data_IF_784895787151
#
_entry.id   IF_784895787151
#
_cell.length_a   1.000
_cell.length_b   1.000
_cell.length_c   1.000
_cell.angle_alpha   90.00
_cell.angle_beta   90.00
_cell.angle_gamma   90.00
#
_symmetry.space_group_name_H-M   'P 1'
#
loop_
_entity.id
_entity.type
_entity.pdbx_description
1 polymer ?
#
# COMPACT_ATOMS: atom_id res chain seq x y z
N UNK A 1 -13.17 23.57 37.66
CA UNK A 1 -12.50 22.88 36.35
C UNK A 1 -13.67 22.73 35.31
N UNK A 2 -13.40 23.60 33.93
CA UNK A 2 -13.91 23.47 33.32
C UNK A 2 -13.75 22.72 31.94
N UNK A 3 -14.48 21.64 31.69
CA UNK A 3 -14.12 20.95 30.12
C UNK A 3 -14.51 21.65 29.24
N UNK A 4 -13.36 21.58 28.73
CA UNK A 4 -14.27 22.31 26.99
C UNK A 4 -14.17 21.47 26.10
N UNK A 5 -15.02 21.41 25.86
CA UNK A 5 -15.57 21.05 24.66
C UNK A 5 -15.32 20.84 23.33
N UNK A 6 -14.50 19.88 23.26
CA UNK A 6 -14.12 19.93 21.93
C UNK A 6 -14.92 19.97 20.91
N UNK A 7 -15.06 20.76 20.10
CA UNK A 7 -15.39 20.74 18.28
C UNK A 7 -15.97 19.45 17.99
N UNK A 8 -17.23 18.97 17.68
CA UNK A 8 -17.56 18.02 17.20
C UNK A 8 -16.81 17.73 15.89
N UNK A 9 -16.88 18.35 15.18
CA UNK A 9 -16.05 17.85 14.05
C UNK A 9 -14.49 17.94 14.06
N UNK A 10 -13.98 18.74 14.86
CA UNK A 10 -12.36 17.96 15.69
C UNK A 10 -12.04 16.59 16.54
N UNK A 11 -13.38 16.20 16.56
CA UNK A 11 -13.89 15.09 17.62
C UNK A 11 -14.04 13.82 16.25
N UNK A 12 -14.55 14.09 15.68
CA UNK A 12 -14.49 13.39 14.30
C UNK A 12 -13.67 12.94 13.23
N UNK A 13 -12.57 14.32 13.18
CA UNK A 13 -11.14 14.56 12.45
C UNK A 13 -10.18 13.67 13.43
N UNK A 14 -10.19 13.56 14.61
CA UNK A 14 -9.03 12.90 15.81
C UNK A 14 -9.36 11.28 15.62
N UNK A 15 -11.03 11.32 15.31
CA UNK A 15 -11.70 9.70 15.25
C UNK A 15 -11.32 8.92 14.11
N UNK A 16 -11.29 9.70 12.40
CA UNK A 16 -10.61 9.59 11.22
C UNK A 16 -9.25 9.71 11.35
N UNK A 17 -8.14 10.14 12.08
CA UNK A 17 -6.78 10.44 11.90
C UNK A 17 -6.34 9.34 11.73
N UNK A 18 -5.22 8.47 10.69
CA UNK A 18 -4.81 7.76 11.28
C UNK A 18 -3.61 7.99 10.11
N UNK A 19 -1.97 7.10 10.12
CA UNK A 19 -0.82 7.12 9.74
C UNK A 19 -0.53 7.38 8.48
N UNK A 20 -2.05 7.13 7.58
CA UNK A 20 -1.97 7.25 6.04
C UNK A 20 -2.82 8.97 5.83
N UNK A 21 -3.69 9.61 6.63
CA UNK A 21 -4.40 11.04 6.69
C UNK A 21 -3.39 12.12 7.14
N UNK A 22 -2.14 11.14 8.75
CA UNK A 22 -1.56 12.67 9.23
C UNK A 22 -0.11 12.58 8.47
N UNK A 23 0.16 11.57 7.45
CA UNK A 23 1.37 11.85 7.20
C UNK A 23 2.30 10.79 7.82
N UNK A 24 2.35 10.01 8.90
CA UNK A 24 3.48 9.13 9.47
C UNK A 24 2.72 9.61 10.73
N UNK A 25 1.63 10.00 11.29
CA UNK A 25 1.52 9.94 12.94
C UNK A 25 0.36 8.82 12.78
N UNK A 26 0.57 8.07 13.74
CA UNK A 26 -0.31 6.65 14.28
C UNK A 26 -1.65 7.32 14.43
N UNK A 27 -2.58 6.22 14.69
CA UNK A 27 -3.96 6.56 15.23
C UNK A 27 -3.94 6.37 16.08
N UNK A 28 -5.37 6.98 16.96
CA UNK A 28 -5.60 6.93 18.09
C UNK A 28 -5.32 5.66 18.90
N UNK A 29 -5.89 4.48 18.15
CA UNK A 29 -5.65 3.09 18.35
C UNK A 29 -4.29 2.63 19.50
N UNK A 30 -3.39 2.80 18.39
CA UNK A 30 -1.46 2.42 18.03
C UNK A 30 -1.28 3.81 19.03
N UNK A 31 -1.72 4.63 19.30
CA UNK A 31 -1.39 6.13 20.59
C UNK A 31 -1.95 5.30 21.82
N UNK A 32 -3.19 4.92 21.91
CA UNK A 32 -3.39 4.40 23.48
C UNK A 32 -2.64 3.49 23.93
N UNK A 33 -2.45 2.04 23.10
CA UNK A 33 -1.70 0.99 22.58
C UNK A 33 -0.33 1.43 23.77
N UNK A 34 0.39 2.26 23.01
CA UNK A 34 1.80 3.15 23.53
C UNK A 34 1.97 4.04 24.45
N UNK A 35 0.87 4.55 25.17
CA UNK A 35 0.31 5.13 26.22
C UNK A 35 0.07 4.63 27.50
N UNK A 36 -0.61 3.24 27.18
CA UNK A 36 -1.39 2.38 28.45
C UNK A 36 0.57 1.80 28.84
N UNK A 37 1.20 1.09 27.57
CA UNK A 37 2.43 0.99 28.04
C UNK A 37 3.53 1.47 28.39
N UNK A 38 3.44 2.96 28.73
CA UNK A 38 4.31 3.85 29.07
C UNK A 38 5.64 4.32 28.54
N UNK A 39 5.15 4.03 26.92
CA UNK A 39 6.85 3.50 26.08
C UNK A 39 6.20 4.61 24.71
N UNK A 40 5.55 5.51 24.96
CA UNK A 40 5.11 6.53 23.94
C UNK A 40 6.30 7.32 23.45
N UNK A 41 6.75 7.83 24.21
CA UNK A 41 8.38 8.40 24.26
C UNK A 41 9.25 7.73 23.41
N UNK A 42 9.37 6.34 24.22
CA UNK A 42 10.65 5.50 23.55
C UNK A 42 10.11 5.42 22.53
N UNK A 43 8.92 5.41 21.65
CA UNK A 43 8.66 4.78 20.34
C UNK A 43 8.94 6.32 19.30
N UNK A 44 9.10 7.22 19.82
CA UNK A 44 9.75 8.35 19.37
C UNK A 44 11.08 8.39 18.94
N UNK A 45 11.90 8.12 20.26
CA UNK A 45 13.35 8.31 20.37
C UNK A 45 13.79 6.46 19.38
N UNK A 46 13.28 5.42 19.98
CA UNK A 46 13.99 4.37 19.81
C UNK A 46 12.82 3.17 18.99
N UNK A 47 12.32 3.78 18.07
CA UNK A 47 11.47 2.98 17.32
C UNK A 47 11.31 1.53 16.91
N UNK A 48 12.71 1.16 16.53
CA UNK A 48 12.99 -0.04 16.82
C UNK A 48 13.05 -0.93 17.42
N UNK A 49 14.05 -0.50 18.72
CA UNK A 49 13.76 -1.03 19.69
C UNK A 49 12.21 -1.14 20.34
N UNK A 50 11.11 -0.82 20.34
CA UNK A 50 9.81 -0.30 20.59
C UNK A 50 9.20 -1.29 19.51
N UNK A 51 9.43 -1.44 18.39
CA UNK A 51 8.48 -2.16 17.20
C UNK A 51 9.11 -3.67 17.76
N UNK A 52 10.35 -4.06 17.74
CA UNK A 52 10.87 -5.25 18.59
C UNK A 52 10.47 -6.16 19.53
N UNK A 53 10.40 -4.92 20.60
CA UNK A 53 10.06 -5.04 21.76
C UNK A 53 8.21 -5.40 21.66
N UNK A 54 7.28 -5.15 21.04
CA UNK A 54 6.39 -5.11 20.57
C UNK A 54 6.07 -6.29 20.36
N UNK A 55 6.98 -7.29 19.37
CA UNK A 55 6.69 -8.18 18.61
C UNK A 55 7.10 -9.40 19.24
N UNK A 56 7.94 -9.16 20.44
CA UNK A 56 8.59 -9.92 21.24
C UNK A 56 8.89 -11.68 20.23
N UNK A 57 8.95 -12.87 20.50
CA UNK A 57 8.51 -13.56 19.76
C UNK A 57 8.01 -13.73 18.40
N UNK A 58 6.91 -12.61 18.06
CA UNK A 58 6.39 -13.15 17.12
C UNK A 58 4.83 -14.00 17.07
N UNK A 59 4.96 -14.66 18.08
CA UNK A 59 4.15 -16.04 18.22
C UNK A 59 2.74 -16.04 18.77
N UNK A 60 1.55 -16.14 18.51
CA UNK A 60 0.16 -15.68 19.41
C UNK A 60 0.19 -14.45 19.89
N UNK A 61 0.77 -13.40 18.75
CA UNK A 61 0.17 -11.68 18.60
C UNK A 61 -1.17 -11.90 19.06
N UNK A 62 -1.89 -10.87 19.56
CA UNK A 62 -3.22 -10.65 19.65
C UNK A 62 -3.66 -9.39 18.73
N UNK A 63 -4.78 -9.28 18.31
CA UNK A 63 -4.76 -8.53 17.04
C UNK A 63 -4.78 -7.12 17.74
N UNK A 64 -4.65 -6.67 18.64
CA UNK A 64 -4.71 -5.53 18.85
C UNK A 64 -3.09 -5.45 18.70
N UNK A 65 -2.20 -6.02 19.06
CA UNK A 65 -0.69 -5.93 19.11
C UNK A 65 -0.53 -6.05 17.44
N UNK A 66 -1.20 -6.72 16.25
CA UNK A 66 -0.77 -7.35 15.12
C UNK A 66 -1.39 -5.73 14.41
N UNK A 67 -2.70 -5.39 14.43
CA UNK A 67 -3.11 -4.21 14.15
C UNK A 67 -1.97 -2.83 14.11
N UNK A 68 -1.59 -2.64 15.56
CA UNK A 68 -0.59 -1.69 16.04
C UNK A 68 0.82 -1.94 15.89
N UNK A 69 1.65 -2.96 15.60
CA UNK A 69 2.36 -3.17 14.61
C UNK A 69 2.48 -2.90 13.34
N UNK A 70 1.31 -2.87 12.72
CA UNK A 70 1.24 -2.63 11.45
C UNK A 70 1.60 -1.09 11.10
N UNK A 71 0.65 -0.20 12.02
CA UNK A 71 0.52 0.72 12.25
C UNK A 71 1.65 1.98 12.52
N UNK A 72 2.33 1.31 13.37
CA UNK A 72 3.09 1.90 13.75
C UNK A 72 4.57 1.63 12.87
N UNK A 73 4.73 0.33 12.12
CA UNK A 73 5.67 -0.11 11.56
C UNK A 73 5.82 0.99 9.82
N UNK A 74 4.42 1.47 10.04
CA UNK A 74 4.29 2.01 8.37
C UNK A 74 4.61 3.46 8.47
N UNK A 75 4.22 4.38 10.22
CA UNK A 75 4.55 5.24 10.48
C UNK A 75 6.17 5.37 10.63
N UNK A 76 6.64 4.12 11.17
CA UNK A 76 8.49 4.43 10.99
C UNK A 76 8.79 4.73 9.80
N UNK A 77 8.11 3.99 8.84
CA UNK A 77 8.88 3.50 7.15
C UNK A 77 8.30 4.69 6.69
N UNK A 78 7.31 5.66 6.89
CA UNK A 78 7.06 7.03 6.72
C UNK A 78 8.10 7.81 6.81
N UNK A 79 8.19 7.88 8.10
CA UNK A 79 9.00 9.04 8.25
C UNK A 79 10.68 9.14 7.95
N UNK A 80 11.09 7.23 7.83
CA UNK A 80 12.66 7.51 7.37
C UNK A 80 12.85 7.28 6.26
N UNK A 81 11.69 6.87 4.79
CA UNK A 81 11.68 6.03 4.14
C UNK A 81 12.55 4.50 3.76
N UNK A 82 12.14 3.47 5.10
CA UNK A 82 13.06 2.40 5.18
C UNK A 82 11.73 1.13 4.76
N UNK A 83 12.09 0.58 3.35
CA UNK A 83 11.65 -0.30 3.03
C UNK A 83 11.13 -1.29 3.65
N UNK A 84 11.94 -2.04 4.32
CA UNK A 84 11.60 -2.95 5.04
C UNK A 84 10.53 -2.84 5.99
N UNK A 85 10.29 -1.64 6.35
CA UNK A 85 9.24 -1.23 7.75
C UNK A 85 7.64 -1.48 6.85
N UNK A 86 8.30 -0.80 5.62
CA UNK A 86 6.99 -1.07 4.80
C UNK A 86 6.04 -2.58 4.36
N UNK A 87 7.12 -3.15 4.25
CA UNK A 87 7.15 -4.73 4.02
C UNK A 87 6.60 -5.11 5.66
N UNK A 88 7.23 -4.73 6.73
CA UNK A 88 7.03 -5.28 7.98
C UNK A 88 5.15 -5.05 8.32
N UNK A 89 5.31 -3.91 7.78
CA UNK A 89 3.48 -3.59 8.24
C UNK A 89 2.74 -3.78 7.18
N UNK A 90 3.14 -4.09 6.33
CA UNK A 90 2.33 -5.45 5.01
C UNK A 90 1.86 -6.35 5.13
N UNK A 91 3.25 -7.41 6.30
CA UNK A 91 3.08 -8.48 7.21
C UNK A 91 1.95 -8.32 7.75
N UNK A 92 2.32 -7.60 9.15
CA UNK A 92 1.43 -7.46 10.31
C UNK A 92 -0.06 -7.05 10.05
N UNK A 93 -0.14 -6.06 8.67
CA UNK A 93 -1.65 -5.87 8.52
C UNK A 93 -2.49 -6.72 7.76
N UNK A 94 -1.80 -7.83 6.70
CA UNK A 94 -1.94 -9.16 6.47
C UNK A 94 -2.52 -10.36 7.83
N UNK A 95 -1.51 -9.98 8.48
CA UNK A 95 -1.78 -11.17 10.07
C UNK A 95 -3.22 -10.81 10.65
N UNK A 96 -3.32 -9.49 10.63
CA UNK A 96 -4.81 -8.89 11.27
C UNK A 96 -5.67 -9.07 10.64
N UNK A 97 -5.18 -9.18 9.07
CA UNK A 97 -6.51 -9.33 8.78
C UNK A 97 -7.34 -10.97 8.22
N UNK A 98 -6.31 -11.58 8.16
CA UNK A 98 -6.39 -13.14 8.01
C UNK A 98 -6.34 -14.00 9.31
N UNK A 99 -5.53 -13.50 10.54
CA UNK A 99 -5.70 -14.56 11.35
C UNK A 99 -6.93 -15.03 12.16
N UNK A 100 -7.78 -14.35 12.26
CA UNK A 100 -9.39 -14.86 12.91
C UNK A 100 -10.04 -13.93 12.17
N UNK A 101 -10.67 -14.99 11.23
CA UNK A 101 -11.85 -14.68 10.42
C UNK A 101 -13.07 -14.44 10.99
N UNK A 102 -13.41 -15.24 12.21
CA UNK A 102 -14.25 -14.95 13.03
C UNK A 102 -14.55 -13.57 13.24
N UNK A 103 -13.20 -12.91 13.64
CA UNK A 103 -13.37 -11.64 14.13
C UNK A 103 -14.04 -10.68 13.04
N UNK A 104 -13.47 -10.95 11.58
CA UNK A 104 -13.89 -10.47 10.60
C UNK A 104 -15.35 -10.30 10.66
N UNK A 105 -16.08 -11.07 10.90
CA UNK A 105 -17.63 -11.43 10.56
C UNK A 105 -18.71 -11.01 11.92
N UNK A 106 -17.49 -10.51 13.19
CA UNK A 106 -17.89 -10.08 14.18
C UNK A 106 -17.88 -8.72 14.44
N UNK A 107 -17.70 -7.67 13.81
CA UNK A 107 -17.74 -6.39 13.13
C UNK A 107 -17.41 -6.07 12.31
N UNK A 108 -18.18 -6.32 11.15
CA UNK A 108 -17.91 -5.80 9.75
C UNK A 108 -17.86 -4.13 9.79
N UNK A 109 -17.65 -3.41 10.84
CA UNK A 109 -17.63 -1.99 10.32
C UNK A 109 -16.31 -1.24 11.46
N UNK A 110 -15.66 -2.69 11.79
CA UNK A 110 -14.46 -2.02 12.47
C UNK A 110 -13.44 -1.36 11.99
N UNK A 111 -13.71 0.06 11.99
CA UNK A 111 -12.50 1.16 10.94
C UNK A 111 -11.13 0.96 11.40
N UNK A 112 -10.19 -0.36 12.06
CA UNK A 112 -9.19 -0.64 11.51
C UNK A 112 -9.32 -1.72 10.66
N UNK A 113 -10.31 -2.62 10.03
CA UNK A 113 -10.11 -3.50 8.67
C UNK A 113 -10.11 -2.40 7.63
N UNK A 114 -10.73 -1.63 7.44
CA UNK A 114 -10.61 -1.04 6.41
C UNK A 114 -9.35 -0.09 6.29
N UNK A 115 -8.49 0.48 7.59
CA UNK A 115 -6.92 1.09 7.73
C UNK A 115 -5.99 -0.07 6.91
N UNK A 116 -6.15 -1.78 8.32
CA UNK A 116 -5.44 -2.49 7.92
C UNK A 116 -5.04 -3.17 6.20
N UNK A 117 -6.03 -3.05 5.65
CA UNK A 117 -6.58 -3.68 3.80
C UNK A 117 -5.38 -2.17 3.29
N UNK A 118 -5.70 -1.53 3.54
CA UNK A 118 -4.86 0.19 3.29
C UNK A 118 -3.39 0.17 3.27
N UNK A 119 -3.20 -0.33 4.81
CA UNK A 119 -1.32 -0.17 5.21
C UNK A 119 -1.45 -1.96 4.37
N UNK A 120 -1.34 -3.01 4.28
CA UNK A 120 -1.43 -3.54 3.91
C UNK A 120 -1.33 -3.67 2.04
N UNK A 121 -1.78 -3.25 0.97
CA UNK A 121 -1.79 -2.32 -0.07
C UNK A 121 -0.33 -1.65 -0.24
N UNK A 122 -0.63 -0.42 0.13
CA UNK A 122 0.30 0.52 0.38
C UNK A 122 1.88 0.09 0.89
N UNK A 123 1.67 -0.58 2.17
CA UNK A 123 3.14 -1.56 2.30
C UNK A 123 3.91 -1.87 1.50
N UNK A 124 3.10 -2.70 0.88
CA UNK A 124 3.91 -3.82 -0.15
C UNK A 124 3.87 -2.90 -1.75
N UNK A 125 2.99 -1.33 -2.23
CA UNK A 125 3.59 -0.72 -2.89
C UNK A 125 4.91 -0.17 -2.75
N UNK A 126 4.81 0.54 -1.60
CA UNK A 126 6.41 1.37 -0.92
C UNK A 126 7.41 0.55 -0.72
N UNK A 127 6.99 -0.46 -0.19
CA UNK A 127 8.36 -1.98 0.03
C UNK A 127 8.79 -2.69 -1.28
N UNK A 128 8.02 -2.60 -2.24
CA UNK A 128 8.88 -2.99 -3.53
C UNK A 128 8.40 -2.31 -4.76
N UNK A 129 8.57 -1.22 -4.77
CA UNK A 129 9.17 -0.01 -5.41
C UNK A 129 10.52 0.13 -6.03
N UNK A 130 9.92 -0.20 -7.43
CA UNK A 130 11.77 -0.42 -7.90
C UNK A 130 12.91 0.78 -7.73
N UNK A 131 13.72 0.06 -8.76
CA UNK A 131 14.88 1.44 -8.40
C UNK A 131 14.73 2.79 -9.10
N UNK A 132 13.84 2.92 -9.75
CA UNK A 132 13.17 4.08 -10.22
C UNK A 132 12.58 5.33 -9.51
N UNK A 133 11.75 4.68 -8.44
CA UNK A 133 10.79 5.47 -7.52
C UNK A 133 9.75 5.74 -7.80
N UNK A 134 9.14 5.33 -8.98
CA UNK A 134 7.92 5.30 -9.39
C UNK A 134 7.03 4.02 -10.37
N UNK A 135 7.73 3.00 -10.18
CA UNK A 135 7.29 2.18 -10.57
C UNK A 135 7.34 0.74 -9.68
N UNK A 136 6.41 -0.08 -9.25
CA UNK A 136 6.10 -0.94 -8.58
C UNK A 136 6.06 -2.38 -9.11
N UNK A 137 7.35 -3.21 -9.14
CA UNK A 137 7.76 -4.37 -9.81
C UNK A 137 7.61 -5.14 -9.17
N UNK A 138 6.34 -6.37 -9.31
CA UNK A 138 5.60 -7.68 -8.69
C UNK A 138 7.09 -8.69 -8.79
N UNK A 139 8.39 -8.89 -8.57
CA UNK A 139 9.27 -9.25 -9.26
C UNK A 139 9.13 -10.50 -7.93
N UNK A 140 9.33 -11.98 -8.13
CA UNK A 140 9.48 -12.93 -7.43
C UNK A 140 11.33 -12.71 -6.83
N UNK A 141 11.25 -13.07 -5.10
CA UNK A 141 12.17 -12.23 -4.47
C UNK A 141 12.62 -12.46 -2.65
N UNK A 142 13.66 -12.37 -2.95
CA UNK A 142 13.48 -12.17 -0.99
C UNK A 142 14.08 -10.61 -0.71
N UNK A 143 13.06 -10.31 0.04
CA UNK A 143 12.78 -8.86 0.52
C UNK A 143 13.28 -8.69 2.17
N UNK A 144 14.37 -8.18 2.94
CA UNK A 144 14.66 -8.07 4.37
C UNK A 144 13.18 -7.51 4.96
N UNK A 145 13.09 -7.90 6.46
CA UNK A 145 12.63 -7.33 7.12
C UNK A 145 13.59 -6.76 8.37
N UNK A 146 12.40 -6.12 9.44
CA UNK A 146 13.56 -5.71 10.79
C UNK A 146 13.90 -7.19 11.36
N UNK A 147 13.18 -8.16 10.87
CA UNK A 147 13.10 -9.30 12.13
C UNK A 147 13.34 -10.74 11.22
N UNK A 148 13.46 -10.55 9.68
CA UNK A 148 14.31 -11.72 8.70
C UNK A 148 13.78 -11.29 7.69
N UNK A 149 13.47 -12.61 6.64
CA UNK A 149 13.05 -12.19 5.34
C UNK A 149 11.85 -12.31 4.69
N UNK A 150 10.96 -11.80 3.80
CA UNK A 150 9.75 -11.96 3.23
C UNK A 150 10.45 -12.56 1.97
N UNK A 151 10.04 -14.07 1.51
CA UNK A 151 10.03 -14.50 0.56
C UNK A 151 8.78 -14.29 -0.63
N UNK A 152 8.77 -13.34 -1.66
CA UNK A 152 7.38 -13.23 -2.36
C UNK A 152 7.65 -14.26 -3.64
N UNK A 153 6.67 -14.99 -3.99
CA UNK A 153 6.70 -15.74 -5.37
C UNK A 153 5.19 -15.53 -5.81
N UNK A 154 5.28 -15.45 -7.18
CA UNK A 154 4.55 -14.76 -7.87
C UNK A 154 4.16 -15.99 -9.14
N UNK A 155 3.07 -16.50 -8.93
CA UNK A 155 2.44 -16.84 -10.23
C UNK A 155 2.45 -16.06 -11.51
N UNK A 156 3.17 -16.27 -12.70
CA UNK A 156 3.23 -15.12 -13.60
C UNK A 156 1.91 -16.10 -14.30
N UNK A 157 1.21 -16.80 -14.41
CA UNK A 157 -0.04 -17.09 -14.95
C UNK A 157 -1.06 -16.16 -14.75
N UNK A 158 -1.49 -15.99 -13.03
CA UNK A 158 -1.86 -14.80 -12.81
C UNK A 158 -2.03 -13.67 -12.98
N UNK A 159 -0.59 -13.25 -13.34
CA UNK A 159 -0.76 -11.93 -14.43
C UNK A 159 -0.78 -11.74 -15.53
N UNK A 160 -1.18 -12.91 -16.30
CA UNK A 160 -2.22 -12.60 -17.54
C UNK A 160 -3.04 -12.31 -17.42
N UNK A 161 -3.37 -11.21 -18.25
CA UNK A 161 -4.94 -10.84 -18.98
C UNK A 161 -4.78 -10.72 -20.19
N UNK A 162 -5.87 -11.41 -20.44
CA UNK A 162 -6.10 -10.90 -22.08
C UNK A 162 -4.90 -11.60 -23.07
N UNK A 163 -4.39 -12.37 -22.66
CA UNK A 163 -3.13 -12.84 -23.58
C UNK A 163 -2.02 -11.48 -23.41
N UNK A 164 -1.79 -10.54 -22.39
CA UNK A 164 -0.93 -9.84 -22.04
C UNK A 164 -0.60 -9.66 -20.42
N UNK A 165 0.46 -9.64 -20.28
CA UNK A 165 1.33 -9.63 -18.76
C UNK A 165 1.14 -8.05 -18.59
N UNK A 166 0.51 -8.45 -17.33
CA UNK A 166 0.24 -7.22 -16.16
C UNK A 166 1.93 -6.95 -15.95
N UNK A 167 2.44 -5.52 -15.76
CA UNK A 167 3.87 -5.75 -15.34
C UNK A 167 3.36 -4.03 -15.42
N UNK A 168 4.24 -3.39 -13.95
CA UNK A 168 4.19 -2.05 -13.03
C UNK A 168 2.89 -1.54 -12.70
N UNK A 169 2.37 -2.08 -11.76
CA UNK A 169 1.37 -1.96 -10.38
C UNK A 169 1.51 -0.56 -10.38
N UNK A 170 0.05 0.23 -10.25
CA UNK A 170 -0.11 1.49 -9.48
C UNK A 170 -1.01 1.59 -8.31
N UNK A 171 -1.00 1.76 -7.38
CA UNK A 171 -1.41 1.81 -6.07
C UNK A 171 -3.06 2.45 -6.24
N UNK A 172 -3.50 2.37 -6.37
CA UNK A 172 -5.18 3.12 -6.08
C UNK A 172 -5.34 4.35 -5.67
N UNK A 173 -5.13 4.45 -4.52
CA UNK A 173 -4.98 5.40 -3.48
C UNK A 173 -4.13 7.06 -3.63
N UNK A 174 -2.53 6.38 -5.11
CA UNK A 174 -2.14 7.92 -5.30
C UNK A 174 -3.46 7.69 -6.70
N UNK A 175 -3.84 8.93 -6.54
CA UNK A 175 -4.66 10.04 -7.81
C UNK A 175 -3.62 9.87 -9.04
N UNK A 176 -3.16 9.26 -9.87
CA UNK A 176 -2.13 9.21 -10.91
C UNK A 176 -2.83 10.37 -11.64
N UNK A 177 -1.76 11.82 -11.49
CA UNK A 177 -2.32 12.58 -11.76
C UNK A 177 -1.63 12.02 -13.62
N UNK A 178 -2.78 11.54 -14.35
CA UNK A 178 -2.25 11.51 -16.22
C UNK A 178 -1.14 12.44 -16.61
N UNK A 179 -0.04 12.07 -17.15
CA UNK A 179 1.10 13.10 -17.10
C UNK A 179 0.68 14.37 -18.29
N UNK A 180 -0.35 13.57 -19.33
CA UNK A 180 -1.01 14.51 -19.92
C UNK A 180 -1.76 15.98 -19.92
N UNK A 181 -2.17 16.38 -18.19
CA UNK A 181 -3.03 17.23 -18.38
C UNK A 181 -2.04 18.64 -17.96
N UNK A 182 -0.96 18.56 -18.56
CA UNK A 182 0.18 19.73 -18.83
C UNK A 182 0.54 20.12 -20.54
N UNK A 183 -0.70 19.47 -21.32
CA UNK A 183 -0.46 19.89 -22.96
C UNK A 183 -2.32 20.04 -23.42
N UNK A 184 -2.70 21.08 -23.60
CA UNK A 184 -3.90 21.35 -23.58
C UNK A 184 -4.21 20.73 -25.38
N UNK A 185 -4.94 19.97 -25.76
CA UNK A 185 -5.43 19.81 -27.19
C UNK A 185 -6.14 18.30 -27.31
N UNK A 186 -7.35 17.92 -27.56
CA UNK A 186 -7.56 16.65 -27.57
C UNK A 186 -6.93 15.35 -28.11
N UNK A 187 -7.67 14.37 -27.61
CA UNK A 187 -7.27 13.04 -27.81
C UNK A 187 -7.95 11.71 -27.45
N UNK A 188 -8.88 10.68 -27.56
CA UNK A 188 -8.90 9.69 -27.67
C UNK A 188 -7.99 8.58 -26.50
N UNK A 189 -8.06 8.40 -25.31
CA UNK A 189 -7.50 7.41 -24.23
C UNK A 189 -7.29 5.60 -25.63
N UNK A 190 -5.95 4.98 -25.19
CA UNK A 190 -5.66 3.79 -25.87
C UNK A 190 -4.33 3.67 -24.07
N UNK A 191 -4.83 2.41 -23.63
CA UNK A 191 -3.26 1.62 -22.93
C UNK A 191 -2.06 1.21 -24.17
N UNK A 192 -0.92 1.55 -23.55
CA UNK A 192 0.04 0.87 -24.32
C UNK A 192 0.00 -0.48 -24.01
N UNK A 193 -0.22 -1.67 -24.55
CA UNK A 193 0.47 -3.00 -24.42
C UNK A 193 1.56 -2.96 -25.81
N UNK A 194 2.33 -3.62 -24.66
CA UNK A 194 3.88 -3.69 -24.99
C UNK A 194 3.30 -5.17 -25.54
N UNK A 195 3.97 -4.99 -27.03
CA UNK A 195 3.86 -6.30 -28.11
C UNK A 195 4.55 -7.26 -27.65
N UNK A 196 3.79 -8.85 -27.44
CA UNK A 196 4.88 -9.76 -27.68
C UNK A 196 6.65 -9.81 -28.50
N UNK A 197 7.66 -9.70 -28.36
CA UNK A 197 8.69 -10.03 -29.36
C UNK A 197 8.33 -10.79 -30.51
N UNK A 198 7.88 -10.44 -31.83
CA UNK A 198 7.43 -11.69 -32.89
C UNK A 198 7.18 -11.11 -34.45
N UNK A 199 5.92 -9.53 -34.03
CA UNK A 199 5.34 -9.21 -34.96
C UNK A 199 5.81 -8.49 -35.86
N UNK A 200 6.29 -8.84 -36.87
CA UNK A 200 6.73 -7.79 -38.24
C UNK A 200 5.73 -7.33 -38.84
N UNK A 201 4.76 -6.12 -38.89
CA UNK A 201 3.91 -5.65 -39.22
C UNK A 201 4.36 -5.52 -40.92
N UNK A 202 3.66 -5.62 -41.83
CA UNK A 202 4.56 -5.29 -43.16
C UNK A 202 3.14 -4.55 -43.08
N UNK A 203 3.33 -2.89 -44.12
CA UNK A 203 2.22 -2.26 -44.35
C UNK A 203 1.06 -2.57 -45.48
N UNK A 204 0.27 -2.64 -45.27
CA UNK A 204 -0.63 -2.91 -46.75
C UNK A 204 -1.16 -1.72 -47.00
N UNK A 205 -0.85 -1.25 -48.73
CA UNK A 205 -1.57 -0.07 -49.07
C UNK A 205 -2.57 -0.15 -49.77
N UNK A 206 -3.80 0.76 -49.54
CA UNK A 206 -5.05 0.70 -50.27
C UNK A 206 -4.74 2.15 -50.97
N UNK A 207 -4.96 1.05 -52.43
CA UNK A 207 -5.58 1.41 -53.62
C UNK A 207 -6.87 1.77 -53.42
N UNK A 208 -7.46 3.23 -53.90
CA UNK A 208 -8.51 3.65 -54.37
C UNK A 208 -8.46 3.41 -55.50
N UNK A 209 -9.86 2.96 -56.28
CA UNK A 209 -10.15 2.60 -57.29
C UNK A 209 -10.39 3.97 -58.48
N UNK A 210 -9.70 3.92 -59.89
CA UNK A 210 -9.43 4.86 -60.97
C UNK A 210 -10.76 5.00 -61.42
N UNK A 211 -11.28 5.65 -61.41
CA UNK A 211 -12.91 6.35 -62.29
C UNK A 211 -12.46 6.88 -63.64
N UNK A 212 -12.12 6.34 -64.92
CA UNK A 212 -11.70 7.13 -66.47
C UNK A 212 -12.79 7.86 -66.81
N UNK A 213 -12.61 9.22 -66.63
CA UNK A 213 -12.96 9.60 -68.42
C UNK A 213 -14.38 9.61 -69.48
N UNK A 214 -14.87 10.28 -69.38
CA UNK A 214 -15.17 11.06 -70.80
C UNK A 214 -15.76 12.33 -70.80
#
# INVERSE_FOLDING_TARGET
>A
MGVNRADTQSVYRSLSANVLSTGGTPGPYSQQLLRRLGISERFETHPEAVLAGLRGSGAGLDREFLFALAELSFAHAEKNHLREYYLAAAVYAYAFLFTDPAALNADPIDPRLQLAANLYNLGLVHGLVATDGETVTLEPGTHPLPFGKLEITVDEKTLRWSGFRMARFVAVGRRAQPPWRRAGGGGRAQADPTPPQGARHRPRSLRGPVGRRR
#
